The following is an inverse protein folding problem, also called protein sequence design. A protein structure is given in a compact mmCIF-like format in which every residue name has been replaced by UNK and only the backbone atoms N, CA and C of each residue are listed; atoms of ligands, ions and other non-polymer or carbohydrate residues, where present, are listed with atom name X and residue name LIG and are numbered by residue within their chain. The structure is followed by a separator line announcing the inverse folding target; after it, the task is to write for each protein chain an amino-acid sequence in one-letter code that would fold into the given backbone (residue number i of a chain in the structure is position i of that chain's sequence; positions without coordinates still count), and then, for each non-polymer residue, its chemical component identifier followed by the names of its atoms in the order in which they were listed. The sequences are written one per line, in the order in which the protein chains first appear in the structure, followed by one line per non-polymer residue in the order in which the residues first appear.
data_IF_684638386777
#
_entry.id   IF_684638386777
#
_cell.length_a   1.000
_cell.length_b   1.000
_cell.length_c   1.000
_cell.angle_alpha   90.00
_cell.angle_beta   90.00
_cell.angle_gamma   90.00
#
_symmetry.space_group_name_H-M   'P 1'
#
loop_
_entity.id
_entity.type
_entity.pdbx_description
1 polymer ?
#
# COMPACT_ATOMS: atom_id res chain seq x y z
N UNK A 1 -14.35 -16.50 44.99
CA UNK A 1 -14.67 -16.44 43.39
C UNK A 1 -13.40 -17.38 42.82
N UNK A 2 -12.81 -18.39 42.80
CA UNK A 2 -11.64 -19.60 42.67
C UNK A 2 -10.91 -19.15 41.34
N UNK A 3 -10.19 -18.84 41.45
CA UNK A 3 -9.11 -18.73 40.22
C UNK A 3 -9.15 -20.66 39.83
N UNK A 4 -8.69 -20.64 38.56
CA UNK A 4 -8.29 -22.12 38.57
C UNK A 4 -6.88 -22.61 39.18
N UNK A 5 -6.88 -23.70 39.53
CA UNK A 5 -5.62 -24.10 40.37
C UNK A 5 -4.84 -25.48 39.54
N UNK A 6 -4.04 -25.33 39.76
CA UNK A 6 -2.86 -26.55 39.33
C UNK A 6 -1.93 -27.15 39.77
N UNK A 7 -1.79 -28.09 39.93
CA UNK A 7 -0.75 -29.25 40.58
C UNK A 7 -0.32 -30.55 39.57
N UNK A 8 0.85 -30.87 40.22
CA UNK A 8 1.48 -32.22 38.88
C UNK A 8 0.77 -33.40 39.81
N UNK A 9 0.34 -34.41 39.27
CA UNK A 9 0.10 -35.79 39.96
C UNK A 9 0.32 -36.60 39.15
N UNK A 10 0.32 -38.03 39.58
CA UNK A 10 0.59 -39.37 39.04
C UNK A 10 -1.11 -39.87 39.35
N UNK A 11 -1.75 -40.65 37.84
CA UNK A 11 -3.00 -41.31 37.93
C UNK A 11 -2.33 -42.81 38.49
N UNK A 12 -2.68 -43.23 39.43
CA UNK A 12 -2.35 -44.71 40.07
C UNK A 12 -3.17 -45.89 38.96
N UNK A 13 -4.28 -45.68 38.15
CA UNK A 13 -4.64 -46.59 37.27
C UNK A 13 -3.74 -46.40 35.94
N UNK A 14 -2.77 -45.37 35.84
CA UNK A 14 -1.71 -45.33 34.67
C UNK A 14 -0.41 -45.92 34.97
N UNK A 15 -0.32 -46.16 36.31
CA UNK A 15 1.32 -46.97 36.77
C UNK A 15 0.93 -48.19 35.64
N UNK A 16 2.36 -48.39 35.20
CA UNK A 16 2.92 -49.73 34.62
C UNK A 16 3.68 -50.35 35.08
N UNK A 17 3.22 -52.07 35.34
CA UNK A 17 4.12 -52.86 35.64
C UNK A 17 5.36 -52.45 36.27
N UNK A 18 6.10 -51.99 35.76
CA UNK A 18 7.53 -51.29 36.11
C UNK A 18 7.24 -50.16 37.12
N UNK A 19 6.38 -49.70 37.18
CA UNK A 19 6.09 -48.54 38.78
C UNK A 19 6.55 -47.22 37.96
N UNK A 20 6.68 -47.42 36.89
CA UNK A 20 6.45 -46.02 35.85
C UNK A 20 5.07 -45.56 35.65
N UNK A 21 5.35 -44.02 35.80
CA UNK A 21 3.52 -43.12 34.45
C UNK A 21 4.21 -41.92 34.41
N UNK A 22 3.42 -41.43 34.13
CA UNK A 22 3.90 -40.25 33.16
C UNK A 22 2.86 -39.34 34.09
N UNK A 23 3.72 -37.90 34.51
CA UNK A 23 3.23 -36.93 35.44
C UNK A 23 2.56 -36.12 34.60
N UNK A 24 1.10 -36.48 34.99
CA UNK A 24 0.32 -34.62 34.64
C UNK A 24 -0.12 -33.48 35.25
N UNK A 25 -0.34 -32.21 34.69
CA UNK A 25 -0.72 -31.56 35.53
C UNK A 25 -2.09 -31.71 35.54
N UNK A 26 -2.66 -32.01 36.74
CA UNK A 26 -3.98 -31.38 37.12
C UNK A 26 -4.74 -29.76 37.09
N UNK A 27 -5.62 -29.52 36.39
CA UNK A 27 -6.43 -28.23 36.35
C UNK A 27 -7.77 -28.24 37.17
N UNK A 28 -7.78 -27.57 38.04
CA UNK A 28 -9.19 -27.63 38.74
C UNK A 28 -9.65 -26.44 39.02
N UNK A 29 -11.03 -26.33 38.14
CA UNK A 29 -11.74 -25.07 38.11
C UNK A 29 -13.02 -25.34 38.10
N UNK A 30 -13.78 -24.60 39.09
CA UNK A 30 -15.35 -24.74 39.63
C UNK A 30 -15.68 -26.26 40.11
N UNK A 31 -14.57 -27.05 40.96
CA UNK A 31 -14.52 -28.79 41.92
C UNK A 31 -14.54 -29.41 40.31
N UNK A 32 -14.13 -29.16 39.34
CA UNK A 32 -14.15 -29.95 38.07
C UNK A 32 -12.95 -30.18 37.77
N UNK A 33 -12.33 -31.26 37.50
CA UNK A 33 -10.72 -31.33 37.04
C UNK A 33 -10.63 -31.68 35.43
N UNK A 34 -9.56 -31.46 35.04
CA UNK A 34 -8.65 -31.67 33.67
C UNK A 34 -7.92 -31.64 33.90
N UNK A 35 -6.73 -32.75 33.34
CA UNK A 35 -5.25 -33.34 33.11
C UNK A 35 -4.77 -32.73 31.71
N UNK A 36 -3.93 -31.76 31.80
CA UNK A 36 -2.12 -31.67 30.79
C UNK A 36 -1.36 -32.61 30.94
N UNK A 37 -1.12 -33.42 29.64
CA UNK A 37 -0.36 -34.46 29.97
C UNK A 37 1.33 -33.72 29.90
N UNK A 38 2.21 -34.45 30.32
CA UNK A 38 3.70 -33.67 30.58
C UNK A 38 4.51 -34.92 29.74
N UNK A 39 5.79 -34.74 29.64
CA UNK A 39 7.17 -35.13 28.75
C UNK A 39 7.65 -36.10 30.37
N UNK A 40 7.59 -35.68 31.26
CA UNK A 40 8.00 -36.05 32.14
C UNK A 40 7.61 -37.11 32.44
N UNK A 41 8.23 -38.47 32.89
CA UNK A 41 7.98 -39.84 33.36
C UNK A 41 8.44 -39.80 34.86
N UNK A 42 7.54 -40.09 35.70
CA UNK A 42 8.18 -40.53 37.39
C UNK A 42 8.16 -42.27 37.45
N UNK A 43 9.00 -42.67 38.11
CA UNK A 43 9.40 -43.85 38.48
C UNK A 43 9.28 -44.03 40.13
N UNK A 44 8.99 -45.79 40.21
CA UNK A 44 8.72 -46.07 41.66
C UNK A 44 9.54 -45.47 41.93
N UNK A 45 10.60 -44.78 42.74
CA UNK A 45 11.34 -43.96 43.78
C UNK A 45 10.93 -42.47 43.89
N UNK A 46 10.20 -42.13 42.90
CA UNK A 46 9.76 -40.65 42.52
C UNK A 46 8.79 -40.58 43.06
N UNK A 47 7.60 -40.98 43.81
CA UNK A 47 6.31 -41.37 44.39
C UNK A 47 6.49 -42.10 46.07
N UNK A 48 5.46 -41.19 46.50
CA UNK A 48 5.31 -42.22 47.77
C UNK A 48 4.20 -42.94 47.78
N UNK A 49 4.04 -43.82 49.25
CA UNK A 49 2.48 -44.41 49.44
C UNK A 49 1.10 -44.03 49.02
N UNK A 50 1.37 -42.86 49.08
CA UNK A 50 0.08 -42.07 49.54
C UNK A 50 0.13 -41.28 47.20
N UNK A 51 0.90 -41.46 46.23
CA UNK A 51 1.28 -41.12 45.31
C UNK A 51 1.68 -39.78 45.20
N UNK A 52 2.40 -39.38 46.10
CA UNK A 52 2.53 -37.68 46.20
C UNK A 52 3.95 -37.73 45.29
N UNK A 53 4.20 -37.22 44.60
CA UNK A 53 4.98 -36.85 43.83
C UNK A 53 6.56 -36.04 44.79
N UNK A 54 7.99 -36.51 45.02
CA UNK A 54 8.82 -36.04 45.28
C UNK A 54 8.90 -34.65 44.42
N UNK A 55 10.32 -33.61 45.40
CA UNK A 55 10.58 -32.66 44.99
C UNK A 55 11.08 -32.49 43.82
N UNK A 56 12.26 -33.86 43.60
CA UNK A 56 13.17 -34.15 42.38
C UNK A 56 12.33 -33.84 40.94
N UNK A 57 10.91 -34.43 41.25
CA UNK A 57 10.28 -34.44 40.44
C UNK A 57 9.51 -32.92 40.13
N UNK A 58 9.17 -32.71 41.03
CA UNK A 58 8.47 -30.99 40.85
C UNK A 58 9.53 -29.97 40.44
N UNK A 59 10.75 -30.25 40.14
CA UNK A 59 12.01 -29.34 39.86
C UNK A 59 11.90 -29.69 38.68
N UNK A 60 11.77 -30.75 37.54
CA UNK A 60 12.16 -30.72 36.64
C UNK A 60 10.74 -30.47 35.96
N UNK A 61 9.69 -29.96 36.51
CA UNK A 61 8.59 -29.20 35.88
C UNK A 61 8.77 -27.71 36.14
N UNK A 62 9.38 -27.54 36.84
CA UNK A 62 9.34 -25.79 36.94
C UNK A 62 9.15 -24.83 36.24
N UNK A 63 9.79 -25.11 34.84
CA UNK A 63 10.01 -23.92 33.73
C UNK A 63 8.09 -24.03 33.60
N UNK A 64 7.19 -25.35 33.50
CA UNK A 64 6.05 -25.74 32.96
C UNK A 64 5.26 -24.94 33.80
N UNK A 65 5.58 -25.54 35.12
CA UNK A 65 4.59 -24.83 36.13
C UNK A 65 4.87 -23.38 35.94
N UNK A 66 5.61 -22.43 36.38
CA UNK A 66 5.73 -21.35 35.89
C UNK A 66 5.11 -20.55 34.90
N UNK A 67 5.02 -21.50 33.61
CA UNK A 67 4.71 -20.81 32.64
C UNK A 67 2.57 -21.06 32.55
N UNK A 68 2.39 -22.07 33.52
CA UNK A 68 0.94 -22.35 33.59
C UNK A 68 0.80 -20.89 34.91
N UNK A 69 1.49 -20.61 35.35
CA UNK A 69 0.88 -19.69 36.14
C UNK A 69 0.96 -18.71 35.64
N UNK A 70 2.27 -18.10 34.81
CA UNK A 70 1.78 -16.56 34.03
C UNK A 70 0.62 -16.86 33.48
N UNK A 71 0.33 -17.79 32.91
CA UNK A 71 -1.07 -17.84 31.53
C UNK A 71 -2.11 -17.36 32.83
N UNK A 72 -2.12 -17.71 34.04
CA UNK A 72 -3.05 -18.06 34.98
C UNK A 72 -3.33 -16.52 35.73
N UNK A 73 -2.49 -15.62 35.64
CA UNK A 73 -2.06 -14.46 35.91
C UNK A 73 -2.52 -13.41 34.52
N UNK A 74 -2.69 -13.62 33.37
CA UNK A 74 -2.69 -13.03 32.69
C UNK A 74 -4.12 -12.51 32.49
N UNK A 75 -5.18 -13.03 33.43
CA UNK A 75 -6.32 -13.19 33.32
C UNK A 75 -7.18 -12.50 34.90
N UNK A 76 -8.07 -11.88 34.84
CA UNK A 76 -8.46 -11.60 36.05
C UNK A 76 -9.12 -12.47 36.24
N UNK A 77 -9.51 -12.76 37.91
CA UNK A 77 -10.87 -13.23 38.66
C UNK A 77 -11.87 -13.64 37.98
N UNK A 78 -12.79 -12.49 37.35
CA UNK A 78 -14.44 -12.70 36.66
C UNK A 78 -13.77 -13.29 35.55
N UNK A 79 -13.08 -12.99 35.04
CA UNK A 79 -12.57 -14.11 33.50
C UNK A 79 -12.57 -15.15 33.52
N UNK A 80 -11.68 -15.71 34.48
CA UNK A 80 -11.92 -16.94 35.09
C UNK A 80 -13.08 -17.73 35.35
N UNK A 81 -13.93 -16.57 36.51
CA UNK A 81 -15.63 -17.25 36.89
C UNK A 81 -16.62 -17.22 35.27
N UNK A 82 -16.43 -16.65 34.32
CA UNK A 82 -17.19 -16.60 33.42
C UNK A 82 -16.74 -17.73 32.97
N UNK A 83 -15.79 -18.87 32.76
CA UNK A 83 -15.31 -19.63 31.72
C UNK A 83 -15.57 -21.68 32.65
N UNK A 84 -15.95 -22.07 31.97
CA UNK A 84 -16.16 -23.24 32.11
C UNK A 84 -14.28 -24.41 32.14
N UNK A 85 -14.54 -25.82 33.02
CA UNK A 85 -13.21 -26.34 33.12
C UNK A 85 -12.74 -26.22 31.02
N UNK A 86 -13.75 -26.49 30.52
CA UNK A 86 -13.60 -27.50 29.25
C UNK A 86 -12.56 -25.68 28.19
N UNK A 87 -13.25 -24.47 28.56
CA UNK A 87 -12.41 -23.42 28.19
C UNK A 87 -11.33 -23.29 28.46
N UNK A 88 -11.50 -23.27 30.00
CA UNK A 88 -10.40 -23.36 30.91
C UNK A 88 -8.69 -24.06 30.13
N UNK A 89 -9.05 -25.12 30.33
CA UNK A 89 -8.34 -26.58 29.51
C UNK A 89 -7.37 -26.10 28.26
N UNK A 90 -8.48 -25.81 27.27
CA UNK A 90 -8.27 -25.21 25.70
C UNK A 90 -7.84 -24.19 26.19
N UNK A 91 -7.81 -22.80 26.38
CA UNK A 91 -6.76 -21.58 26.67
C UNK A 91 -5.50 -22.00 27.14
N UNK A 92 -5.70 -22.38 28.12
CA UNK A 92 -3.90 -23.26 28.74
C UNK A 92 -3.51 -24.31 27.66
N UNK A 93 -3.87 -24.83 27.46
CA UNK A 93 -3.49 -25.77 26.38
C UNK A 93 -3.14 -25.20 24.96
N UNK A 94 -3.85 -24.33 24.66
CA UNK A 94 -3.45 -23.51 23.25
C UNK A 94 -2.41 -23.02 23.75
N UNK A 95 -2.21 -22.03 24.93
CA UNK A 95 -0.77 -20.96 25.64
C UNK A 95 0.21 -21.90 25.73
N UNK A 96 0.09 -22.83 26.03
CA UNK A 96 1.19 -23.93 26.47
C UNK A 96 1.53 -24.84 25.06
N UNK A 97 0.90 -25.04 23.87
CA UNK A 97 2.09 -25.58 22.94
C UNK A 97 3.24 -25.13 22.76
N UNK A 98 4.09 -25.41 22.80
CA UNK A 98 5.41 -24.96 22.25
C UNK A 98 4.72 -24.08 21.03
N UNK A 99 5.15 -22.74 20.96
CA UNK A 99 4.78 -22.49 19.65
C UNK A 99 5.75 -22.58 18.83
N UNK A 100 5.63 -23.27 17.78
CA UNK A 100 6.82 -23.33 16.70
C UNK A 100 7.09 -21.77 16.55
N UNK A 101 8.32 -21.54 16.66
CA UNK A 101 9.07 -20.08 16.76
C UNK A 101 7.96 -19.56 15.28
N UNK A 102 7.00 -18.83 15.23
CA UNK A 102 6.27 -18.41 14.07
C UNK A 102 7.33 -17.86 13.20
N UNK A 103 7.95 -18.41 12.21
CA UNK A 103 9.01 -17.52 11.40
C UNK A 103 8.26 -17.52 9.95
N UNK A 104 8.55 -15.56 9.71
CA UNK A 104 7.94 -15.58 7.93
C UNK A 104 8.68 -15.16 7.42
N UNK A 105 9.76 -15.36 6.20
CA UNK A 105 10.50 -14.40 5.34
C UNK A 105 9.89 -13.36 5.04
N UNK A 106 10.40 -12.39 5.56
CA UNK A 106 9.54 -10.65 5.02
C UNK A 106 9.59 -10.41 3.48
N UNK A 107 11.13 -11.13 3.06
CA UNK A 107 11.25 -10.85 1.28
C UNK A 107 9.94 -11.88 0.63
N UNK A 108 10.21 -13.18 1.15
CA UNK A 108 8.77 -14.01 0.59
C UNK A 108 7.41 -13.09 0.50
N UNK A 109 7.21 -12.64 1.99
CA UNK A 109 5.80 -12.16 2.20
C UNK A 109 5.70 -10.91 1.07
N UNK A 110 6.87 -10.49 1.32
CA UNK A 110 6.30 -9.23 0.05
C UNK A 110 6.16 -9.33 -1.23
N UNK A 111 6.99 -10.31 -1.73
CA UNK A 111 6.64 -10.92 -2.85
C UNK A 111 5.06 -11.53 -3.04
N UNK A 112 4.18 -11.56 -2.05
CA UNK A 112 3.43 -12.99 -2.03
C UNK A 112 2.17 -11.34 -1.99
N UNK A 113 3.06 -10.64 -1.43
CA UNK A 113 1.95 -8.86 -1.25
C UNK A 113 1.67 -8.54 -1.92
N UNK A 114 2.60 -8.41 -3.53
CA UNK A 114 2.88 -7.77 -4.15
C UNK A 114 1.76 -8.23 -5.70
N UNK A 115 1.08 -9.31 -5.11
CA UNK A 115 0.25 -10.18 -5.69
C UNK A 115 -0.97 -9.38 -6.20
N UNK A 116 -1.52 -9.19 -7.53
CA UNK A 116 -2.74 -8.74 -7.33
C UNK A 116 -2.71 -6.77 -7.32
N UNK A 117 -1.30 -6.11 -7.21
CA UNK A 117 -1.05 -5.02 -7.30
C UNK A 117 -0.55 -4.36 -8.46
N UNK A 118 -1.34 -3.07 -8.78
CA UNK A 118 -0.97 -2.52 -10.30
C UNK A 118 0.32 -2.56 -10.70
N UNK A 119 0.68 -2.82 -11.54
CA UNK A 119 1.95 -2.72 -12.06
C UNK A 119 2.80 -1.29 -11.76
N UNK A 120 2.19 -0.15 -11.53
CA UNK A 120 2.72 0.90 -10.87
C UNK A 120 3.28 1.03 -9.83
N UNK A 121 2.18 0.25 -8.53
CA UNK A 121 2.53 0.04 -7.85
C UNK A 121 2.93 -0.77 -7.27
N UNK A 122 3.55 -1.93 -8.15
CA UNK A 122 4.27 -3.08 -7.57
C UNK A 122 5.83 -2.94 -8.17
N UNK A 123 5.95 -1.65 -9.21
CA UNK A 123 7.08 -1.11 -9.52
C UNK A 123 7.59 -0.69 -8.09
N UNK A 124 7.39 0.75 -7.17
CA UNK A 124 7.43 1.29 -6.26
C UNK A 124 8.18 0.17 -4.82
N UNK A 125 7.11 -0.75 -5.12
CA UNK A 125 7.40 -1.85 -3.76
C UNK A 125 8.18 -2.79 -3.73
N UNK A 126 8.73 -2.74 -4.96
CA UNK A 126 10.08 -3.80 -5.56
C UNK A 126 11.16 -2.77 -5.20
N UNK A 127 10.86 -1.37 -5.70
CA UNK A 127 12.07 -0.76 -5.59
C UNK A 127 12.79 -0.49 -4.01
N UNK A 128 11.85 -0.23 -3.29
CA UNK A 128 11.47 0.11 -1.97
C UNK A 128 12.09 -1.43 -1.01
N UNK A 129 11.48 -2.71 -1.59
CA UNK A 129 12.39 -4.01 -1.34
C UNK A 129 13.94 -4.17 -1.35
N UNK A 130 14.17 -3.84 -2.75
CA UNK A 130 15.57 -4.14 -3.04
C UNK A 130 16.60 -3.30 -2.19
N UNK A 131 15.94 -2.06 -2.32
CA UNK A 131 16.70 -0.58 -1.61
C UNK A 131 16.80 -1.65 0.09
N UNK A 132 15.95 -2.48 0.42
CA UNK A 132 16.23 -3.28 2.20
C UNK A 132 16.80 -4.48 1.68
N UNK A 133 17.03 -5.03 0.64
CA UNK A 133 17.69 -6.11 0.33
C UNK A 133 19.27 -5.46 0.58
N UNK A 134 19.57 -4.31 0.00
CA UNK A 134 20.91 -4.09 -0.16
C UNK A 134 20.96 -3.54 1.10
N UNK A 135 20.53 -2.66 1.85
CA UNK A 135 20.80 -2.21 3.45
C UNK A 135 21.15 -3.49 4.03
N UNK A 136 20.05 -4.24 4.17
CA UNK A 136 20.45 -5.67 4.87
C UNK A 136 21.54 -6.19 4.07
N UNK A 137 21.88 -6.38 3.46
CA UNK A 137 23.10 -7.29 2.73
C UNK A 137 22.67 -9.15 2.51
N UNK A 138 21.25 -8.78 2.52
CA UNK A 138 20.84 -10.09 2.82
C UNK A 138 19.52 -10.22 1.62
N UNK A 139 19.04 -11.33 1.94
CA UNK A 139 17.27 -11.47 0.77
C UNK A 139 16.68 -12.55 2.06
N UNK A 140 17.06 -13.53 2.69
CA UNK A 140 16.69 -14.13 4.11
C UNK A 140 16.50 -13.24 4.95
N UNK A 141 15.38 -12.67 5.59
CA UNK A 141 15.26 -12.04 6.45
C UNK A 141 13.98 -12.66 7.62
N UNK A 142 13.90 -12.47 8.60
CA UNK A 142 12.95 -13.36 9.69
C UNK A 142 11.73 -11.36 10.07
N UNK A 143 11.01 -11.71 9.84
CA UNK A 143 9.74 -10.36 9.62
C UNK A 143 9.96 -10.01 11.48
N UNK A 144 10.45 -10.46 12.15
CA UNK A 144 10.40 -10.33 13.57
C UNK A 144 11.91 -9.83 13.80
N UNK A 145 12.52 -9.59 12.50
CA UNK A 145 13.53 -8.73 12.53
C UNK A 145 13.24 -7.90 12.35
N UNK A 146 12.33 -7.01 11.86
CA UNK A 146 11.83 -5.33 11.76
C UNK A 146 11.23 -5.02 12.74
N UNK A 147 12.27 -4.09 13.59
CA UNK A 147 12.75 -3.65 14.59
C UNK A 147 12.49 -2.35 14.46
N UNK A 148 11.54 -1.29 15.23
CA UNK A 148 12.14 0.33 14.94
C UNK A 148 13.48 1.09 15.14
N UNK A 149 14.44 -0.18 15.74
CA UNK A 149 16.27 0.06 15.72
C UNK A 149 16.27 0.48 14.20
N UNK A 150 15.68 -0.99 13.66
CA UNK A 150 16.55 -1.40 12.45
C UNK A 150 15.85 -0.39 11.25
N UNK A 151 14.57 0.14 11.35
CA UNK A 151 14.42 0.92 10.70
C UNK A 151 14.62 2.66 10.66
N UNK A 152 15.11 2.73 11.60
CA UNK A 152 16.08 4.36 11.71
C UNK A 152 16.97 4.08 11.06
N UNK A 153 17.86 2.93 11.41
CA UNK A 153 19.35 2.48 10.71
C UNK A 153 18.75 2.79 8.91
N UNK A 154 17.80 2.05 8.33
CA UNK A 154 17.36 2.32 7.04
C UNK A 154 17.13 3.23 6.27
N UNK A 155 16.35 4.09 7.26
CA UNK A 155 16.19 5.31 6.93
C UNK A 155 17.46 6.63 6.70
N UNK A 156 18.54 6.21 7.89
CA UNK A 156 19.76 7.05 7.81
C UNK A 156 20.72 6.37 6.47
N UNK A 157 20.61 5.21 6.00
CA UNK A 157 21.19 4.42 5.55
C UNK A 157 20.48 5.50 4.09
N UNK A 158 19.15 5.38 3.79
CA UNK A 158 18.80 5.79 2.53
C UNK A 158 18.82 7.76 2.16
N UNK A 159 18.57 8.34 3.68
CA UNK A 159 19.68 9.46 3.60
C UNK A 159 20.65 10.35 3.25
N UNK A 160 21.96 9.27 3.59
CA UNK A 160 23.01 9.46 2.92
C UNK A 160 23.64 8.75 1.73
N UNK A 161 22.43 7.78 0.94
CA UNK A 161 22.06 7.60 -0.03
C UNK A 161 21.72 8.77 -0.97
N UNK A 162 20.85 9.26 -0.72
CA UNK A 162 20.09 10.14 -1.72
C UNK A 162 19.82 11.61 -1.17
N UNK A 163 19.88 11.50 -0.17
CA UNK A 163 20.06 12.81 0.37
C UNK A 163 18.18 13.33 1.46
N UNK A 164 18.19 13.79 2.60
CA UNK A 164 17.08 13.77 3.83
C UNK A 164 15.97 13.75 3.23
N UNK A 165 15.89 14.56 1.90
CA UNK A 165 15.05 15.08 1.67
C UNK A 165 14.12 14.40 0.40
N UNK A 166 14.96 12.86 -0.28
CA UNK A 166 14.58 12.41 -1.17
C UNK A 166 13.68 11.65 -1.28
N UNK A 167 12.36 12.01 -2.01
CA UNK A 167 11.28 10.94 -1.78
C UNK A 167 11.45 9.88 -1.80
N UNK A 168 12.92 9.04 -2.36
CA UNK A 168 12.98 7.73 -1.78
C UNK A 168 12.98 7.45 -0.23
N UNK A 169 13.31 8.14 0.33
CA UNK A 169 13.48 8.05 2.15
C UNK A 169 12.10 8.07 2.70
N UNK A 170 11.21 8.90 2.53
CA UNK A 170 10.00 8.08 2.85
C UNK A 170 8.91 7.39 1.87
N UNK A 171 9.45 7.19 0.72
CA UNK A 171 8.73 6.26 -0.01
C UNK A 171 8.97 4.91 0.27
N UNK A 172 10.11 4.73 0.74
CA UNK A 172 11.22 3.47 0.81
C UNK A 172 10.70 2.90 2.30
N UNK A 173 10.50 3.59 3.47
CA UNK A 173 10.26 3.35 4.49
C UNK A 173 8.79 3.37 4.86
N UNK A 174 7.94 3.87 3.76
CA UNK A 174 6.45 3.62 4.35
C UNK A 174 6.39 2.27 3.81
N UNK A 175 6.63 1.96 2.78
CA UNK A 175 6.57 0.88 1.77
C UNK A 175 6.77 -0.53 2.49
N UNK A 176 8.27 -0.43 3.08
CA UNK A 176 8.22 -1.41 4.50
C UNK A 176 7.39 -1.82 5.48
N UNK A 177 7.03 -0.50 6.25
CA UNK A 177 5.41 -0.35 7.29
C UNK A 177 4.64 -0.69 6.57
N UNK A 178 3.96 -1.03 5.14
CA UNK A 178 3.14 -0.90 4.60
C UNK A 178 3.02 -2.92 4.72
N UNK A 179 3.95 -3.38 3.70
CA UNK A 179 3.93 -4.69 3.85
C UNK A 179 4.40 -5.34 5.22
N UNK A 180 4.85 -5.17 6.33
CA UNK A 180 5.05 -5.42 7.79
C UNK A 180 3.27 -5.06 8.28
N UNK A 181 2.68 -4.26 8.06
CA UNK A 181 1.07 -3.90 8.52
C UNK A 181 0.54 -5.19 7.67
N UNK A 182 0.28 -5.48 6.94
CA UNK A 182 -0.38 -6.31 6.20
C UNK A 182 0.15 -7.64 6.48
N UNK A 183 1.49 -8.19 6.64
CA UNK A 183 1.66 -9.44 7.61
C UNK A 183 1.05 -9.33 8.90
N UNK A 184 0.73 -8.72 9.75
CA UNK A 184 0.32 -8.47 11.11
C UNK A 184 -1.40 -8.63 11.18
N UNK A 185 -1.90 -8.04 9.90
CA UNK A 185 -3.76 -8.00 9.73
C UNK A 185 -3.54 -9.79 9.31
N UNK A 186 -2.61 -10.37 8.35
CA UNK A 186 -2.39 -11.37 7.87
C UNK A 186 -2.98 -12.55 9.08
N UNK A 187 -1.77 -12.37 10.04
CA UNK A 187 -1.22 -13.68 10.76
C UNK A 187 -1.65 -13.33 12.65
N UNK A 188 -1.67 -12.11 12.57
CA UNK A 188 -2.25 -12.28 14.04
C UNK A 188 -3.23 -12.80 14.45
N UNK A 189 -4.13 -12.83 15.07
CA UNK A 189 -5.39 -12.77 16.06
C UNK A 189 -5.25 -11.93 16.53
N UNK A 190 -6.22 -10.91 16.44
CA UNK A 190 -6.83 -9.93 17.63
C UNK A 190 -7.87 -10.36 18.48
N UNK A 191 -8.85 -10.60 17.78
CA UNK A 191 -9.80 -11.74 18.88
C UNK A 191 -9.42 -12.97 19.81
N UNK A 192 -8.88 -13.35 19.99
CA UNK A 192 -7.88 -13.85 20.72
C UNK A 192 -6.64 -13.60 21.23
N UNK A 193 -6.08 -12.21 20.76
CA UNK A 193 -5.10 -12.21 21.49
C UNK A 193 -3.70 -12.27 21.09
N UNK A 194 -4.11 -13.27 20.18
CA UNK A 194 -2.65 -14.10 19.47
C UNK A 194 -1.61 -13.05 18.81
N UNK A 195 -0.21 -12.52 19.09
CA UNK A 195 0.26 -11.48 18.59
C UNK A 195 1.56 -12.05 18.10
N UNK A 196 1.34 -12.73 16.94
CA UNK A 196 2.66 -13.76 16.20
C UNK A 196 3.85 -12.36 15.61
N UNK A 197 2.90 -11.55 15.09
CA UNK A 197 3.65 -10.41 14.69
C UNK A 197 4.19 -9.18 15.20
N UNK A 198 4.29 -8.60 16.09
CA UNK A 198 5.00 -7.20 16.78
C UNK A 198 4.84 -6.05 16.00
N UNK A 199 4.40 -4.68 16.17
CA UNK A 199 4.37 -3.36 15.77
C UNK A 199 6.02 -3.15 16.07
N UNK A 200 6.83 -2.86 15.60
CA UNK A 200 7.64 -1.79 15.57
C UNK A 200 7.20 -0.73 15.06
N UNK A 201 6.58 -0.54 14.11
CA UNK A 201 5.94 1.35 14.20
C UNK A 201 4.87 1.82 14.86
N UNK A 202 4.82 1.39 15.82
CA UNK A 202 4.64 1.92 17.21
C UNK A 202 5.87 3.02 18.14
N UNK A 203 6.67 3.13 17.85
CA UNK A 203 8.07 3.57 17.60
C UNK A 203 8.85 4.27 16.89
N UNK A 204 8.43 3.93 15.48
CA UNK A 204 8.87 4.73 14.59
C UNK A 204 7.95 4.58 13.60
N UNK A 205 7.67 5.95 13.05
CA UNK A 205 7.46 6.58 11.86
C UNK A 205 7.91 7.33 11.00
N UNK A 206 7.88 6.50 9.78
CA UNK A 206 8.22 6.75 8.47
C UNK A 206 8.16 8.23 8.37
N UNK A 207 8.99 8.85 7.44
CA UNK A 207 8.70 10.46 7.45
C UNK A 207 8.07 11.09 6.28
N UNK A 208 7.41 12.04 6.50
CA UNK A 208 6.16 12.54 5.95
C UNK A 208 6.76 13.31 3.88
N UNK A 209 6.67 12.57 3.33
CA UNK A 209 7.20 13.25 2.02
C UNK A 209 6.63 14.63 1.70
N UNK A 210 7.69 15.72 1.75
CA UNK A 210 7.66 17.12 1.40
C UNK A 210 6.99 17.10 0.47
N UNK A 211 5.69 18.36 0.16
CA UNK A 211 5.25 18.82 -0.88
C UNK A 211 6.19 19.03 -2.33
N UNK A 212 5.57 18.17 -3.56
CA UNK A 212 6.43 18.59 -4.28
C UNK A 212 6.47 19.91 -5.11
N UNK A 213 7.40 20.76 -5.35
CA UNK A 213 7.04 22.02 -6.29
C UNK A 213 6.51 21.88 -7.28
N UNK A 214 5.76 22.71 -7.40
CA UNK A 214 4.45 22.86 -8.65
C UNK A 214 5.22 23.03 -9.62
N UNK A 215 4.96 21.69 -10.76
CA UNK A 215 5.31 21.56 -11.88
C UNK A 215 4.39 23.07 -13.30
N UNK A 216 4.35 23.35 -12.78
CA UNK A 216 3.78 24.29 -14.13
C UNK A 216 4.79 25.45 -14.46
N UNK A 217 4.05 25.29 -15.60
CA UNK A 217 5.13 26.36 -16.56
C UNK A 217 4.31 27.55 -16.63
N UNK A 218 4.94 28.49 -17.20
CA UNK A 218 4.73 29.85 -17.18
C UNK A 218 3.61 29.95 -18.51
N UNK A 219 2.78 31.05 -18.38
CA UNK A 219 1.63 31.17 -19.19
C UNK A 219 2.20 31.10 -20.86
N UNK A 220 3.23 32.42 -20.68
CA UNK A 220 3.82 32.75 -22.13
C UNK A 220 4.52 31.43 -22.61
N UNK A 221 4.76 30.57 -22.02
CA UNK A 221 5.54 29.44 -22.17
C UNK A 221 4.72 28.36 -23.56
N UNK A 222 3.42 28.49 -22.94
CA UNK A 222 2.26 28.00 -23.89
C UNK A 222 2.26 28.33 -25.03
N UNK A 223 2.16 29.50 -24.77
CA UNK A 223 1.91 30.40 -26.37
C UNK A 223 3.51 30.38 -26.99
N UNK A 224 4.65 30.44 -27.02
CA UNK A 224 5.92 30.32 -27.17
C UNK A 224 5.91 28.57 -28.05
N UNK A 225 5.24 27.72 -26.92
CA UNK A 225 5.50 26.57 -27.77
C UNK A 225 4.15 26.17 -29.09
N UNK A 226 3.32 26.33 -28.73
CA UNK A 226 2.50 27.15 -30.08
C UNK A 226 3.52 27.46 -31.43
N UNK A 227 3.82 28.63 -31.39
CA UNK A 227 4.09 29.35 -32.10
C UNK A 227 5.68 28.91 -32.67
N UNK A 228 6.47 27.95 -31.99
CA UNK A 228 7.56 27.24 -32.53
C UNK A 228 6.95 25.69 -32.61
N UNK A 229 6.23 25.62 -32.72
CA UNK A 229 6.07 24.04 -33.55
C UNK A 229 6.59 23.55 -34.82
N UNK A 230 5.92 24.38 -35.87
CA UNK A 230 6.06 24.40 -37.29
C UNK A 230 7.67 24.41 -37.62
N UNK A 231 8.24 25.27 -36.56
CA UNK A 231 10.09 25.40 -36.76
C UNK A 231 10.70 23.96 -36.23
N UNK A 232 9.77 22.81 -35.87
CA UNK A 232 10.50 22.24 -34.74
C UNK A 232 10.61 21.35 -36.28
N UNK A 233 11.81 20.16 -35.71
CA UNK A 233 11.92 18.73 -36.77
C UNK A 233 10.57 17.73 -35.87
N UNK A 234 10.49 16.73 -36.64
CA UNK A 234 9.48 15.88 -36.88
C UNK A 234 8.99 15.41 -35.15
N UNK A 235 10.31 14.54 -34.68
CA UNK A 235 10.07 13.92 -33.47
C UNK A 235 9.68 14.96 -32.11
N UNK A 236 10.61 16.30 -32.28
CA UNK A 236 10.13 17.71 -31.38
C UNK A 236 8.87 18.18 -31.55
N UNK A 237 8.33 18.17 -32.86
CA UNK A 237 7.12 18.79 -33.08
C UNK A 237 6.11 17.67 -32.14
N UNK A 238 6.39 16.62 -33.03
CA UNK A 238 5.31 15.61 -32.47
C UNK A 238 5.25 15.65 -30.63
N UNK A 239 6.81 15.76 -30.25
CA UNK A 239 6.25 15.74 -28.67
C UNK A 239 5.66 16.88 -28.03
N UNK A 240 5.67 18.32 -28.73
CA UNK A 240 5.13 19.63 -28.68
C UNK A 240 3.71 19.56 -28.63
N UNK A 241 3.33 18.72 -30.08
CA UNK A 241 1.61 18.49 -29.98
C UNK A 241 1.13 17.63 -29.26
N UNK A 242 1.77 16.39 -28.76
CA UNK A 242 1.35 15.62 -27.87
C UNK A 242 1.48 16.50 -26.16
N UNK A 243 2.03 17.12 -25.67
CA UNK A 243 1.94 17.93 -25.16
C UNK A 243 0.85 19.10 -24.89
N UNK A 244 0.82 19.28 -25.52
CA UNK A 244 -0.25 20.43 -26.19
C UNK A 244 -1.83 20.29 -26.02
N UNK A 245 -1.78 19.00 -26.52
CA UNK A 245 -3.01 18.32 -27.10
C UNK A 245 -3.54 17.15 -25.88
N UNK A 246 -2.54 17.30 -24.71
CA UNK A 246 -2.85 16.96 -23.46
C UNK A 246 -3.40 18.08 -22.60
N UNK A 247 -2.59 18.81 -22.84
CA UNK A 247 -3.43 20.59 -22.25
C UNK A 247 -4.58 20.59 -22.74
N UNK A 248 -5.32 21.09 -24.45
CA UNK A 248 -6.52 21.06 -24.88
C UNK A 248 -7.11 20.27 -24.27
N UNK A 249 -7.06 19.19 -23.61
CA UNK A 249 -7.72 18.21 -23.24
C UNK A 249 -7.69 18.17 -21.40
N UNK A 250 -7.61 19.38 -20.90
CA UNK A 250 -7.86 18.95 -19.40
C UNK A 250 -6.69 18.75 -18.88
N UNK A 251 -5.30 18.52 -19.32
CA UNK A 251 -3.97 18.03 -18.67
C UNK A 251 -4.52 16.59 -18.48
N UNK A 252 -4.89 15.97 -19.91
CA UNK A 252 -5.30 14.35 -19.75
C UNK A 252 -3.89 13.59 -20.18
N UNK A 253 -3.72 12.91 -19.43
CA UNK A 253 -2.75 12.02 -19.25
C UNK A 253 -2.44 10.88 -20.16
N UNK A 254 -1.30 10.58 -20.56
CA UNK A 254 -0.38 10.10 -21.90
C UNK A 254 -1.07 8.68 -21.98
N UNK A 255 -1.55 7.39 -20.51
CA UNK A 255 -2.30 6.54 -21.16
C UNK A 255 -3.70 6.82 -20.55
N UNK A 256 -4.00 7.79 -20.73
CA UNK A 256 -5.91 7.71 -20.88
C UNK A 256 -5.99 8.56 -22.76
N UNK A 257 -4.85 9.14 -23.03
CA UNK A 257 -4.65 9.71 -24.03
C UNK A 257 -4.41 8.27 -25.67
N UNK A 258 -3.79 7.15 -24.68
CA UNK A 258 -3.84 6.31 -25.50
C UNK A 258 -4.63 5.39 -25.72
N UNK A 259 -5.44 5.17 -24.87
CA UNK A 259 -6.98 4.47 -25.01
C UNK A 259 -7.69 5.07 -25.30
N UNK A 260 -7.82 6.49 -25.49
CA UNK A 260 -8.77 7.34 -25.71
C UNK A 260 -10.10 6.71 -26.73
N UNK A 261 -11.23 6.76 -27.01
CA UNK A 261 -12.22 6.28 -27.85
C UNK A 261 -12.61 7.68 -28.39
N UNK A 262 -13.23 8.17 -29.63
CA UNK A 262 -13.61 9.03 -29.89
C UNK A 262 -15.35 8.86 -30.43
N UNK A 263 -16.56 10.00 -30.16
CA UNK A 263 -17.60 9.50 -30.79
C UNK A 263 -18.25 11.15 -31.49
N UNK A 264 -17.85 11.40 -32.37
CA UNK A 264 -17.82 12.93 -32.62
C UNK A 264 -16.87 13.84 -32.67
N UNK A 265 -17.57 14.81 -32.15
CA UNK A 265 -16.37 15.20 -31.60
C UNK A 265 -15.78 15.65 -29.83
N UNK A 266 -16.30 14.63 -29.41
CA UNK A 266 -16.36 14.15 -27.81
C UNK A 266 -15.40 12.89 -28.14
N UNK A 267 -14.05 13.16 -27.10
CA UNK A 267 -13.34 11.87 -26.59
C UNK A 267 -13.45 11.96 -25.01
N UNK A 268 -13.76 10.41 -25.09
CA UNK A 268 -14.49 9.49 -23.75
C UNK A 268 -12.76 8.76 -23.57
N UNK A 269 -12.91 8.41 -22.42
CA UNK A 269 -12.02 7.51 -21.69
C UNK A 269 -12.42 7.20 -20.27
N UNK A 270 -11.74 6.45 -19.64
CA UNK A 270 -11.95 5.72 -18.43
C UNK A 270 -10.22 5.74 -17.64
N UNK A 271 -10.52 7.05 -16.85
CA UNK A 271 -9.28 7.49 -16.18
C UNK A 271 -8.57 6.66 -15.32
N UNK A 272 -7.54 6.08 -16.08
CA UNK A 272 -6.60 4.25 -16.32
C UNK A 272 -6.32 4.59 -14.30
N UNK A 273 -5.95 5.63 -13.77
CA UNK A 273 -5.30 5.61 -12.46
C UNK A 273 -6.28 5.19 -11.32
N UNK A 274 -7.78 5.45 -11.68
CA UNK A 274 -8.34 5.88 -10.52
C UNK A 274 -9.86 4.99 -11.48
N UNK A 275 -9.76 4.26 -12.43
CA UNK A 275 -11.18 3.31 -12.85
C UNK A 275 -11.80 2.14 -11.91
N UNK A 276 -10.09 1.50 -11.54
CA UNK A 276 -10.94 0.15 -10.67
C UNK A 276 -11.38 0.53 -9.63
N UNK A 277 -11.52 1.75 -8.82
CA UNK A 277 -11.26 1.77 -7.67
C UNK A 277 -13.14 2.97 -7.26
N UNK A 278 -13.38 3.11 -8.97
CA UNK A 278 -14.24 4.11 -8.86
C UNK A 278 -16.00 3.62 -9.03
N UNK A 279 -17.10 3.80 -8.54
CA UNK A 279 -18.67 3.22 -9.60
C UNK A 279 -18.72 3.31 -10.62
N UNK A 280 -18.50 4.69 -11.05
CA UNK A 280 -18.57 5.82 -12.05
C UNK A 280 -16.98 5.04 -13.74
N UNK A 281 -16.50 4.63 -12.68
CA UNK A 281 -15.25 4.11 -13.50
C UNK A 281 -14.31 4.72 -14.04
N UNK A 282 -14.74 6.62 -13.49
CA UNK A 282 -13.82 7.36 -13.31
C UNK A 282 -14.26 7.85 -14.89
N UNK A 283 -15.61 7.56 -15.24
CA UNK A 283 -15.69 8.02 -16.94
C UNK A 283 -15.29 10.11 -16.97
N UNK A 284 -14.46 10.10 -18.29
CA UNK A 284 -14.28 11.25 -18.53
C UNK A 284 -15.05 11.80 -20.25
N UNK A 285 -15.74 12.44 -20.26
CA UNK A 285 -16.12 13.13 -21.72
C UNK A 285 -15.42 14.37 -22.01
N UNK A 286 -14.87 14.95 -23.00
CA UNK A 286 -14.02 15.85 -23.13
C UNK A 286 -14.12 16.17 -24.70
N UNK A 287 -14.87 17.23 -25.15
CA UNK A 287 -15.38 18.09 -26.21
C UNK A 287 -14.24 18.64 -26.93
N UNK A 288 -13.81 18.07 -27.97
CA UNK A 288 -12.56 18.40 -28.77
C UNK A 288 -13.05 20.20 -29.25
N UNK A 289 -12.88 21.15 -29.06
CA UNK A 289 -12.79 22.39 -28.67
C UNK A 289 -11.72 22.81 -30.66
N UNK A 290 -12.77 23.38 -31.40
CA UNK A 290 -12.37 23.70 -32.84
C UNK A 290 -11.13 24.45 -32.97
N UNK A 291 -10.87 25.96 -31.61
CA UNK A 291 -10.24 26.93 -31.75
C UNK A 291 -8.74 25.83 -31.68
N UNK A 292 -8.30 24.57 -31.38
CA UNK A 292 -7.20 23.37 -31.36
C UNK A 292 -7.12 22.59 -32.61
N UNK A 293 -7.90 22.94 -33.60
CA UNK A 293 -7.88 22.23 -34.65
C UNK A 293 -6.19 21.95 -35.47
N UNK A 294 -5.66 22.95 -35.38
CA UNK A 294 -4.31 23.38 -35.91
C UNK A 294 -3.26 22.46 -35.75
N UNK A 295 -3.83 21.88 -34.02
CA UNK A 295 -2.79 20.65 -33.38
C UNK A 295 -3.03 19.37 -33.01
N UNK A 296 -4.38 19.41 -33.26
CA UNK A 296 -5.18 18.39 -32.84
C UNK A 296 -5.58 17.13 -33.98
N UNK A 297 -5.51 17.87 -35.15
CA UNK A 297 -6.22 17.12 -36.38
C UNK A 297 -5.25 16.39 -37.09
N UNK A 298 -3.99 16.33 -36.73
CA UNK A 298 -2.87 15.49 -37.54
C UNK A 298 -2.49 14.23 -36.21
N UNK A 299 -3.35 14.31 -35.27
CA UNK A 299 -3.47 13.32 -34.22
C UNK A 299 -4.50 12.31 -34.19
N UNK A 300 -5.78 12.81 -34.70
CA UNK A 300 -6.65 12.04 -35.30
C UNK A 300 -6.79 10.45 -35.74
N UNK A 301 -6.97 9.46 -35.00
CA UNK A 301 -6.96 8.39 -35.70
C UNK A 301 -8.32 8.63 -37.03
N UNK A 302 -8.29 8.08 -38.26
CA UNK A 302 -8.94 8.70 -39.17
C UNK A 302 -9.79 7.06 -39.48
N UNK A 303 -9.37 6.20 -39.00
CA UNK A 303 -9.61 4.92 -39.01
C UNK A 303 -10.90 4.87 -37.79
N UNK A 304 -10.80 5.84 -37.19
CA UNK A 304 -11.87 5.86 -35.59
C UNK A 304 -11.55 4.43 -34.76
N UNK A 305 -10.66 4.22 -34.75
CA UNK A 305 -10.50 2.63 -33.94
C UNK A 305 -10.21 3.08 -32.65
N UNK A 306 -9.46 4.01 -32.51
CA UNK A 306 -9.49 5.04 -31.20
C UNK A 306 -9.57 6.31 -31.68
N UNK A 307 -9.56 7.05 -30.30
CA UNK A 307 -9.24 8.90 -30.49
C UNK A 307 -7.94 9.27 -31.53
N UNK A 308 -6.46 8.72 -31.02
CA UNK A 308 -5.65 9.27 -31.40
C UNK A 308 -4.96 8.23 -31.97
N UNK A 309 -3.83 8.60 -33.34
CA UNK A 309 -3.16 7.56 -34.10
C UNK A 309 -2.30 6.81 -32.70
N UNK A 310 -1.98 7.08 -31.99
CA UNK A 310 -0.73 6.62 -31.15
C UNK A 310 -0.37 5.14 -30.63
N UNK A 311 -1.74 4.23 -31.40
CA UNK A 311 -1.42 2.80 -31.03
C UNK A 311 -0.90 2.33 -32.13
N UNK A 312 -0.91 3.60 -33.60
CA UNK A 312 -0.11 2.92 -34.60
C UNK A 312 1.09 3.35 -34.77
N UNK A 313 1.37 3.97 -34.24
CA UNK A 313 2.77 4.81 -33.92
C UNK A 313 3.74 4.26 -32.81
N UNK A 314 3.22 3.58 -31.91
CA UNK A 314 3.88 3.27 -30.72
C UNK A 314 2.73 1.83 -29.83
N UNK A 315 3.79 0.97 -29.70
CA UNK A 315 3.65 0.24 -28.93
C UNK A 315 2.91 0.04 -27.45
N UNK A 316 3.67 0.88 -26.90
CA UNK A 316 2.96 1.46 -25.20
C UNK A 316 2.69 2.85 -25.15
N UNK A 317 1.50 3.20 -24.04
CA UNK A 317 1.89 4.90 -23.49
C UNK A 317 3.42 4.61 -22.90
N UNK A 318 3.94 4.40 -22.25
CA UNK A 318 5.33 4.13 -21.50
C UNK A 318 6.13 4.74 -22.35
N UNK A 319 6.64 4.41 -23.04
CA UNK A 319 6.88 4.58 -24.65
C UNK A 319 7.29 5.92 -25.25
N UNK A 320 5.87 6.38 -25.20
CA UNK A 320 5.07 7.71 -26.09
C UNK A 320 5.92 8.73 -24.76
N UNK A 321 5.56 8.21 -23.53
CA UNK A 321 5.82 9.44 -22.22
C UNK A 321 7.36 9.63 -22.04
N UNK A 322 7.92 8.51 -22.21
CA UNK A 322 9.33 8.63 -22.38
C UNK A 322 10.10 9.16 -23.09
N UNK A 323 9.45 9.00 -24.60
CA UNK A 323 10.59 9.63 -25.28
C UNK A 323 9.93 11.16 -25.70
N UNK A 324 8.51 11.70 -25.61
CA UNK A 324 8.11 12.89 -25.50
C UNK A 324 8.48 13.82 -23.98
N UNK A 325 8.82 13.37 -23.08
CA UNK A 325 10.00 13.80 -22.06
C UNK A 325 11.13 14.34 -22.35
N UNK A 326 11.89 13.55 -23.24
CA UNK A 326 13.06 13.33 -23.82
C UNK A 326 13.08 14.77 -24.23
N UNK A 327 12.61 14.90 -25.18
CA UNK A 327 11.94 15.69 -26.65
C UNK A 327 11.71 16.90 -26.37
N UNK A 328 10.75 17.02 -24.93
CA UNK A 328 10.15 18.40 -24.24
C UNK A 328 11.53 19.01 -23.38
N UNK A 329 12.18 18.57 -22.80
CA UNK A 329 13.64 19.01 -22.49
C UNK A 329 14.81 19.29 -23.15
N UNK A 330 14.54 18.82 -24.17
CA UNK A 330 15.32 19.64 -25.61
C UNK A 330 14.90 20.92 -26.38
N UNK A 331 13.36 20.54 -26.08
CA UNK A 331 12.52 22.02 -26.24
C UNK A 331 12.73 23.09 -25.46
N UNK A 332 12.86 22.88 -24.02
CA UNK A 332 12.82 23.61 -23.28
C UNK A 332 14.19 24.24 -23.47
N UNK A 333 15.43 23.56 -23.53
CA UNK A 333 16.77 24.24 -23.51
C UNK A 333 16.90 25.20 -24.68
N UNK A 334 16.27 24.99 -25.77
CA UNK A 334 15.95 25.99 -27.25
C UNK A 334 15.22 27.11 -26.53
N UNK A 335 14.43 26.63 -26.20
CA UNK A 335 13.90 28.22 -25.47
C UNK A 335 14.08 28.76 -24.48
N UNK A 336 15.41 28.34 -24.15
CA UNK A 336 15.78 28.98 -22.61
C UNK A 336 15.03 28.95 -21.63
N UNK A 337 14.08 27.78 -21.47
CA UNK A 337 13.28 28.08 -20.44
C UNK A 337 13.83 26.63 -19.27
N UNK A 338 12.39 26.82 -18.04
CA UNK A 338 13.20 25.48 -17.01
C UNK A 338 12.35 24.01 -18.13
N UNK A 339 13.60 23.13 -17.62
CA UNK A 339 12.88 21.72 -18.00
C UNK A 339 11.35 21.22 -17.63
N UNK A 340 10.10 20.88 -18.55
CA UNK A 340 9.56 20.37 -18.15
C UNK A 340 9.40 19.06 -18.53
N UNK A 341 7.62 18.75 -18.31
CA UNK A 341 7.43 17.05 -18.48
C UNK A 341 5.98 17.13 -18.83
N UNK A 342 5.67 15.87 -19.92
CA UNK A 342 4.36 16.27 -19.74
C UNK A 342 3.11 15.72 -18.98
N UNK A 343 3.50 15.83 -17.41
CA UNK A 343 2.60 16.01 -16.32
C UNK A 343 2.69 17.65 -15.95
N UNK A 344 3.23 18.13 -16.68
CA UNK A 344 3.36 19.59 -16.37
C UNK A 344 2.03 20.49 -16.72
N UNK A 345 1.72 19.93 -18.38
CA UNK A 345 0.55 20.34 -19.07
C UNK A 345 -1.05 19.93 -18.25
N UNK A 346 -0.88 19.19 -17.29
CA UNK A 346 -2.16 19.19 -16.37
C UNK A 346 -2.21 20.08 -15.23
N UNK A 347 -0.62 20.45 -14.97
CA UNK A 347 -0.43 21.58 -13.67
C UNK A 347 -0.97 22.78 -13.90
N UNK A 348 -0.35 23.14 -15.02
CA UNK A 348 -0.47 24.42 -16.03
C UNK A 348 -2.03 24.54 -16.66
N UNK A 349 -2.91 24.08 -16.81
CA UNK A 349 -4.13 23.48 -17.13
C UNK A 349 -4.89 24.65 -15.88
N UNK A 350 -4.63 23.43 -15.06
CA UNK A 350 -5.58 23.54 -13.47
C UNK A 350 -5.20 25.07 -13.18
N UNK A 351 -3.77 25.75 -12.96
CA UNK A 351 -3.12 26.80 -12.99
C UNK A 351 -4.04 27.62 -13.19
N UNK A 352 -4.20 27.45 -14.73
CA UNK A 352 -4.21 28.77 -15.86
C UNK A 352 -6.00 28.83 -15.22
N UNK A 353 -6.67 27.96 -15.31
CA UNK A 353 -8.08 27.61 -15.18
C UNK A 353 -8.25 28.67 -14.10
N UNK A 354 -7.44 27.83 -12.51
CA UNK A 354 -7.70 28.76 -11.33
C UNK A 354 -7.23 30.87 -11.40
N UNK A 355 -6.42 30.92 -12.17
CA UNK A 355 -6.18 32.36 -12.22
C UNK A 355 -6.96 33.19 -13.27
N UNK A 356 -7.78 32.45 -14.20
CA UNK A 356 -9.38 32.99 -14.68
C UNK A 356 -10.46 33.23 -14.16
N UNK A 357 -10.41 32.63 -12.61
CA UNK A 357 -11.59 32.54 -11.81
C UNK A 357 -12.30 31.10 -12.10
N UNK A 358 -12.00 29.93 -12.49
CA UNK A 358 -12.94 28.61 -12.73
C UNK A 358 -12.63 28.04 -11.27
N UNK A 359 -13.92 27.87 -10.41
CA UNK A 359 -14.04 27.41 -9.35
C UNK A 359 -13.27 25.84 -8.93
N UNK A 360 -12.75 25.99 -7.71
CA UNK A 360 -11.71 24.36 -7.41
C UNK A 360 -12.40 23.44 -7.68
N UNK A 361 -13.82 23.12 -7.16
CA UNK A 361 -14.77 21.76 -7.32
C UNK A 361 -14.68 21.71 -8.97
N UNK A 362 -15.22 22.73 -9.76
CA UNK A 362 -15.00 22.35 -11.39
C UNK A 362 -13.60 22.08 -11.68
N UNK A 363 -12.90 22.36 -11.12
CA UNK A 363 -11.14 22.31 -11.42
C UNK A 363 -11.31 21.16 -11.07
N UNK A 364 -11.72 20.25 -10.11
CA UNK A 364 -11.35 18.81 -9.68
C UNK A 364 -12.09 17.93 -10.04
N UNK A 365 -13.43 18.51 -11.25
CA UNK A 365 -13.98 17.66 -11.87
C UNK A 365 -13.52 17.86 -13.13
N UNK A 366 -12.65 18.46 -13.74
CA UNK A 366 -12.16 18.77 -14.66
C UNK A 366 -11.22 17.92 -15.21
N UNK A 367 -10.35 17.38 -13.51
CA UNK A 367 -9.10 16.67 -13.55
C UNK A 367 -9.39 15.00 -13.35
N UNK A 368 -10.97 15.14 -13.13
CA UNK A 368 -11.35 13.54 -12.51
C UNK A 368 -10.73 13.15 -11.13
N UNK A 369 -10.75 14.25 -10.45
CA UNK A 369 -10.14 13.84 -9.08
C UNK A 369 -11.54 13.87 -7.97
N UNK A 370 -11.49 12.98 -7.11
CA UNK A 370 -12.51 12.56 -6.27
C UNK A 370 -12.23 13.42 -5.12
N UNK A 371 -13.51 14.29 -4.56
CA UNK A 371 -13.25 15.57 -3.09
C UNK A 371 -14.02 14.58 -2.40
N UNK A 372 -13.54 13.46 -1.34
CA UNK A 372 -13.93 13.10 0.06
C UNK A 372 -14.97 13.73 0.94
N UNK A 373 -14.68 14.79 0.64
CA UNK A 373 -16.06 15.68 1.47
C UNK A 373 -17.04 15.96 0.24
N UNK A 374 -16.92 15.96 -0.80
CA UNK A 374 -18.06 15.88 -1.68
C UNK A 374 -18.99 15.05 -1.73
N UNK A 375 -18.02 13.39 -1.62
CA UNK A 375 -18.35 12.20 -2.09
C UNK A 375 -20.20 11.94 -2.22
N UNK A 376 -21.00 12.71 -1.12
CA UNK A 376 -22.25 12.26 -0.66
C UNK A 376 -23.12 12.92 -1.73
N UNK A 377 -22.17 14.50 -1.76
CA UNK A 377 -23.08 15.22 -2.91
C UNK A 377 -23.22 14.98 -4.12
N UNK A 378 -21.78 13.94 -4.80
CA UNK A 378 -21.78 13.58 -6.39
C UNK A 378 -22.77 12.50 -6.29
N UNK A 379 -23.50 12.08 -5.40
CA UNK A 379 -24.30 10.60 -5.58
C UNK A 379 -25.80 11.29 -6.18
N UNK A 380 -25.65 12.30 -5.49
CA UNK A 380 -27.38 13.43 -6.11
C UNK A 380 -27.05 13.70 -7.49
N UNK A 381 -26.27 14.34 -7.76
CA UNK A 381 -25.34 15.48 -9.00
C UNK A 381 -25.78 14.47 -10.29
N UNK A 382 -26.45 14.67 -11.18
CA UNK A 382 -25.71 13.88 -12.62
C UNK A 382 -25.06 14.65 -13.26
N UNK A 383 -23.39 14.78 -13.72
CA UNK A 383 -22.65 15.00 -13.84
C UNK A 383 -23.00 15.46 -14.94
N UNK A 384 -23.03 17.18 -15.56
CA UNK A 384 -23.11 17.73 -16.91
C UNK A 384 -21.68 18.17 -17.19
N UNK A 385 -21.71 17.33 -18.18
CA UNK A 385 -19.90 17.61 -19.09
C UNK A 385 -20.02 18.99 -19.56
N UNK A 386 -21.25 19.67 -20.06
CA UNK A 386 -21.49 21.04 -20.78
C UNK A 386 -20.55 22.04 -19.80
N UNK A 387 -20.89 21.97 -18.95
CA UNK A 387 -20.07 23.08 -17.70
C UNK A 387 -18.51 22.49 -17.76
N UNK A 388 -17.70 21.55 -17.77
CA UNK A 388 -16.56 20.94 -17.89
C UNK A 388 -15.78 21.45 -19.52
N UNK A 389 -16.67 21.71 -20.33
CA UNK A 389 -16.63 21.70 -21.57
C UNK A 389 -16.41 23.62 -22.11
N UNK A 390 -17.40 24.24 -21.11
CA UNK A 390 -17.05 25.78 -21.26
C UNK A 390 -15.86 26.21 -20.17
N UNK A 391 -15.77 25.45 -19.36
CA UNK A 391 -14.30 25.94 -18.65
C UNK A 391 -13.04 25.64 -19.36
N UNK A 392 -12.90 24.34 -20.15
CA UNK A 392 -11.77 24.06 -20.98
C UNK A 392 -11.62 25.20 -22.05
N UNK A 393 -13.02 25.52 -22.63
CA UNK A 393 -13.05 26.32 -23.69
C UNK A 393 -12.06 28.04 -23.15
N UNK A 394 -13.11 28.64 -21.87
CA UNK A 394 -12.66 29.90 -21.39
C UNK A 394 -10.71 29.59 -21.09
N UNK A 395 -10.33 28.56 -21.28
CA UNK A 395 -8.59 28.31 -20.95
C UNK A 395 -8.37 28.09 -21.79
N UNK A 396 -8.60 27.73 -22.98
CA UNK A 396 -8.22 27.62 -24.38
C UNK A 396 -8.41 28.78 -25.23
N UNK A 397 -9.06 29.77 -24.88
CA UNK A 397 -9.30 31.57 -25.56
C UNK A 397 -8.21 32.03 -25.04
N UNK A 398 -6.96 31.72 -23.89
CA UNK A 398 -6.56 32.81 -23.35
C UNK A 398 -5.18 32.98 -24.39
N UNK A 399 -4.66 32.05 -25.36
CA UNK A 399 -4.21 31.63 -26.26
C UNK A 399 -4.45 31.95 -27.99
N UNK A 400 -3.18 31.78 -28.58
CA UNK A 400 -4.09 31.91 -29.79
C UNK A 400 -2.86 30.72 -30.91
N UNK A 401 -4.02 30.17 -31.06
CA UNK A 401 -3.80 28.64 -31.76
C UNK A 401 -3.41 28.30 -32.86
N UNK A 402 -3.29 29.85 -33.95
CA UNK A 402 -3.02 29.79 -35.26
C UNK A 402 -1.66 29.43 -35.57
#
# INVERSE_FOLDING_TARGET
MPTPSYKPVILYQQIRRDGSCNVKIRITHKRKSKYIPTSVTASKGDYDKEYQLKNSVILRLSDLLKSIGSVLESKTVFEWDMMDIDEVYSYLSAKMRPSEKFQLDFFEWGEQFLKGKSEGTRSNYKCALSAFEQFLGTRVFDISGVTSSLMRRFENYLIDKHGKDARAVSLYTSSISTIHAEARRTYNDNELGDVLIRNPFEFYTPPKQKPTLKRTIEFDVIQRLIDIREHLGEYHKLAVDIYLLSFCLMGTNIPDLYDAERKGDVILYNRAKTRSRRFDKAAMQIRLEPICNPIISDLLDVDNKKAFIFYKKFNNYKYIADKANDRLKEVANVMGVEPFTMYSARHTWASIAYSIGIAKSLINDCLCHVDPDMAVTDIYIKKDWSVMWEANLKVLEQFNWK
#
